data_IF_912188012575
#
_entry.id   IF_912188012575
#
_cell.length_a   1.000
_cell.length_b   1.000
_cell.length_c   1.000
_cell.angle_alpha   90.00
_cell.angle_beta   90.00
_cell.angle_gamma   90.00
#
_symmetry.space_group_name_H-M   'P 1'
#
loop_
_entity.id
_entity.type
_entity.pdbx_description
1 polymer ?
#
# COMPACT_ATOMS: atom_id res chain seq x y z
N UNK A 1 3.44 5.06 8.85
CA UNK A 1 3.89 4.92 7.35
C UNK A 1 2.58 4.02 6.77
N UNK A 2 2.71 3.74 5.58
CA UNK A 2 1.73 2.52 5.16
C UNK A 2 2.17 1.25 5.42
N UNK A 3 3.09 1.04 5.01
CA UNK A 3 3.97 -0.27 6.01
C UNK A 3 3.75 -0.53 7.04
N UNK A 4 3.90 0.25 7.95
CA UNK A 4 3.16 0.25 9.38
C UNK A 4 2.76 0.41 10.27
N UNK A 5 1.35 0.45 9.21
CA UNK A 5 -0.15 0.44 9.42
C UNK A 5 -0.97 -0.90 10.64
N UNK A 6 -0.31 -1.89 9.71
CA UNK A 6 -0.49 -3.38 10.60
C UNK A 6 1.38 -3.32 11.33
N UNK A 7 0.36 -4.10 12.42
CA UNK A 7 1.45 -3.91 13.70
C UNK A 7 2.49 -5.37 13.64
N UNK A 8 1.36 -6.51 13.31
CA UNK A 8 1.94 -8.07 12.94
C UNK A 8 1.13 -8.32 11.35
N UNK A 9 2.52 -7.77 10.74
CA UNK A 9 1.35 -8.55 9.07
C UNK A 9 1.84 -9.51 8.79
N UNK A 10 2.59 -10.33 9.05
CA UNK A 10 2.69 -11.36 8.83
C UNK A 10 1.42 -12.48 9.53
N UNK A 11 0.58 -12.04 10.49
CA UNK A 11 -0.14 -12.66 10.90
C UNK A 11 -1.62 -12.65 10.41
N UNK A 12 -1.56 -11.35 9.18
CA UNK A 12 -3.13 -11.23 8.63
C UNK A 12 -3.08 -11.76 7.05
N UNK A 13 -4.31 -11.81 6.44
CA UNK A 13 -4.87 -12.36 5.22
C UNK A 13 -4.24 -10.80 4.36
N UNK A 14 -3.98 -11.06 3.38
CA UNK A 14 -3.98 -9.81 1.85
C UNK A 14 -5.26 -9.05 2.35
N UNK A 15 -6.77 -9.50 2.91
CA UNK A 15 -8.06 -8.98 3.13
C UNK A 15 -8.13 -8.10 4.33
N UNK A 16 -6.96 -8.84 5.08
CA UNK A 16 -7.21 -7.90 6.93
C UNK A 16 -5.97 -6.75 7.00
N UNK A 17 -4.90 -7.06 5.89
CA UNK A 17 -3.87 -5.77 5.64
C UNK A 17 -4.62 -4.50 4.77
N UNK A 18 -5.40 -5.10 3.78
CA UNK A 18 -6.11 -4.25 3.13
C UNK A 18 -7.15 -3.37 3.83
N UNK A 19 -7.66 -3.80 4.52
CA UNK A 19 -8.12 -3.10 5.85
C UNK A 19 -7.64 -2.36 6.86
N UNK A 20 -6.78 -2.84 7.14
CA UNK A 20 -5.78 -1.95 8.09
C UNK A 20 -5.36 -0.65 7.14
N UNK A 21 -4.95 -0.65 6.00
CA UNK A 21 -4.33 0.30 5.02
C UNK A 21 -5.75 1.10 4.55
N UNK A 22 -6.88 0.58 4.56
CA UNK A 22 -8.34 1.42 4.49
C UNK A 22 -8.30 2.46 5.73
N UNK A 23 -8.60 1.77 6.96
CA UNK A 23 -8.48 2.58 8.05
C UNK A 23 -7.82 3.69 8.46
N UNK A 24 -5.94 3.17 7.69
CA UNK A 24 -5.31 4.20 8.04
C UNK A 24 -5.58 5.57 6.60
N UNK A 25 -5.66 5.24 5.74
CA UNK A 25 -6.38 6.22 4.72
C UNK A 25 -7.46 6.85 5.33
N UNK A 26 -8.54 6.29 5.70
CA UNK A 26 -9.87 7.00 6.03
C UNK A 26 -9.52 7.79 7.59
N UNK A 27 -8.80 7.26 8.19
CA UNK A 27 -8.33 8.58 9.44
C UNK A 27 -8.19 10.05 9.02
N UNK A 28 -7.07 9.85 8.36
CA UNK A 28 -6.66 11.13 7.48
C UNK A 28 -7.58 11.95 6.75
N UNK A 29 -8.62 11.26 5.88
CA UNK A 29 -9.71 11.57 5.44
C UNK A 29 -10.82 12.47 6.42
N UNK A 30 -10.62 11.65 7.83
CA UNK A 30 -11.72 11.94 8.34
C UNK A 30 -11.50 13.40 9.01
N UNK A 31 -9.98 13.56 9.38
CA UNK A 31 -9.29 14.41 10.22
C UNK A 31 -9.15 15.40 8.98
N UNK A 32 -8.90 15.46 8.12
CA UNK A 32 -8.83 16.58 6.98
C UNK A 32 -10.11 16.80 6.08
N UNK A 33 -11.06 15.88 5.76
CA UNK A 33 -12.06 16.28 5.05
C UNK A 33 -11.72 15.79 3.87
N UNK A 34 -12.79 15.14 3.17
CA UNK A 34 -12.70 15.14 1.82
C UNK A 34 -12.75 16.06 1.06
N UNK A 35 -13.02 17.20 1.26
CA UNK A 35 -12.87 18.33 0.39
C UNK A 35 -11.77 18.96 -0.22
N UNK A 36 -10.79 18.79 1.31
CA UNK A 36 -9.15 19.52 1.27
C UNK A 36 -8.61 18.39 0.25
N UNK A 37 -9.05 16.51 0.74
CA UNK A 37 -8.24 15.58 0.07
C UNK A 37 -8.33 15.92 -1.98
N UNK A 38 -9.45 16.42 -1.43
CA UNK A 38 -9.64 16.49 -3.68
C UNK A 38 -9.21 18.19 -4.10
N UNK A 39 -8.92 18.59 -2.61
CA UNK A 39 -8.13 20.11 -3.50
C UNK A 39 -6.96 20.03 -3.82
N UNK A 40 -5.99 19.26 -2.96
CA UNK A 40 -4.66 19.06 -3.04
C UNK A 40 -4.18 17.89 -3.53
N UNK A 41 -4.88 16.97 -4.24
CA UNK A 41 -4.48 15.29 -4.89
C UNK A 41 -5.26 15.61 -5.73
N UNK A 42 -4.65 14.65 -7.21
CA UNK A 42 -5.64 14.69 -8.45
C UNK A 42 -6.60 13.68 -8.47
N UNK A 43 -7.19 13.05 -7.22
CA UNK A 43 -8.50 11.90 -6.80
C UNK A 43 -9.81 12.94 -6.94
N UNK A 44 -10.65 11.81 -7.81
CA UNK A 44 -11.64 12.24 -7.94
C UNK A 44 -12.52 11.95 -6.20
N UNK A 45 -13.64 13.12 -6.86
CA UNK A 45 -14.41 12.86 -5.18
C UNK A 45 -15.19 11.41 -4.32
N UNK A 46 -15.57 10.77 -5.73
CA UNK A 46 -16.02 9.45 -5.65
C UNK A 46 -15.24 8.32 -5.18
N UNK A 47 -13.83 8.09 -5.51
CA UNK A 47 -12.58 7.65 -4.94
C UNK A 47 -12.27 8.44 -3.26
N UNK A 48 -12.24 9.12 -3.10
CA UNK A 48 -11.93 9.68 -1.59
C UNK A 48 -13.43 10.00 -0.79
N UNK A 49 -14.59 9.88 -1.40
CA UNK A 49 -15.68 9.23 -0.40
C UNK A 49 -15.62 7.57 0.00
N UNK A 50 -15.40 6.92 -1.28
CA UNK A 50 -14.95 4.92 -0.80
C UNK A 50 -14.03 5.04 0.10
N UNK A 51 -13.42 6.15 0.26
CA UNK A 51 -12.26 5.99 1.24
C UNK A 51 -12.61 6.06 2.58
N UNK A 52 -13.21 7.45 2.58
CA UNK A 52 -13.94 7.76 3.76
C UNK A 52 -15.04 6.41 4.52
N UNK A 53 -15.80 6.21 3.50
CA UNK A 53 -16.69 4.60 3.47
C UNK A 53 -16.04 3.54 3.85
N UNK A 54 -14.32 3.48 4.01
CA UNK A 54 -13.55 2.28 3.76
C UNK A 54 -14.23 1.05 2.89
N UNK A 55 -14.94 1.72 1.45
CA UNK A 55 -15.20 1.06 0.72
C UNK A 55 -13.35 -0.36 0.60
N UNK A 56 -13.64 -0.92 0.99
CA UNK A 56 -12.29 -2.10 0.27
C UNK A 56 -12.02 -2.54 -1.30
N UNK A 57 -12.85 -2.30 -2.15
CA UNK A 57 -13.31 -2.73 -3.33
C UNK A 57 -12.33 -1.60 -3.97
N UNK A 58 -13.10 -0.07 -3.59
CA UNK A 58 -12.19 1.00 -4.15
C UNK A 58 -10.57 1.32 -3.77
N UNK A 59 -10.60 0.69 -2.45
CA UNK A 59 -9.18 1.19 -1.64
C UNK A 59 -8.02 0.05 -2.53
N UNK A 60 -8.82 -1.28 -2.67
CA UNK A 60 -7.83 -2.00 -3.05
C UNK A 60 -7.21 -2.04 -5.01
N UNK A 61 -8.13 -0.98 -5.42
CA UNK A 61 -7.27 -0.30 -6.54
C UNK A 61 -7.05 0.86 -6.74
N UNK A 62 -6.78 1.13 -5.63
CA UNK A 62 -5.69 2.39 -5.16
C UNK A 62 -4.11 2.28 -5.61
N UNK A 63 -2.99 2.91 -6.20
CA UNK A 63 -2.18 2.99 -6.07
C UNK A 63 -1.74 3.34 -4.88
N UNK A 64 -0.39 2.84 -4.70
CA UNK A 64 0.76 3.11 -3.42
C UNK A 64 1.03 4.84 -3.99
N UNK A 65 0.65 5.27 -4.65
CA UNK A 65 1.16 7.14 -5.40
C UNK A 65 -0.28 7.24 -4.33
N UNK A 66 -1.10 6.76 -4.94
CA UNK A 66 -2.70 7.30 -4.81
C UNK A 66 -2.87 7.32 -3.10
N UNK A 67 -2.28 6.37 -2.77
CA UNK A 67 -2.53 6.44 -1.25
C UNK A 67 -1.57 7.09 -0.60
N UNK A 68 -0.51 7.09 -0.95
CA UNK A 68 0.26 8.11 -0.53
C UNK A 68 -0.01 9.72 -0.49
N UNK A 69 -0.52 10.28 -1.81
CA UNK A 69 -0.90 11.48 -1.67
C UNK A 69 -1.86 12.16 -0.56
N UNK A 70 -2.56 10.62 -0.74
CA UNK A 70 -3.88 11.28 0.66
C UNK A 70 -3.40 11.39 2.01
N UNK A 71 -2.34 10.17 1.91
CA UNK A 71 -1.96 10.57 3.20
C UNK A 71 -0.83 11.82 3.62
N UNK A 72 -0.22 12.40 2.97
CA UNK A 72 0.68 13.42 2.54
C UNK A 72 -0.17 14.47 2.70
N UNK A 73 -1.56 14.80 2.79
CA UNK A 73 -2.52 15.67 3.19
C UNK A 73 -1.98 16.16 4.90
N UNK A 74 -2.14 15.03 5.37
CA UNK A 74 -1.76 15.75 6.68
C UNK A 74 -0.38 15.42 6.91
N UNK A 75 0.00 16.88 7.89
CA UNK A 75 1.31 17.17 8.49
C UNK A 75 1.76 16.34 9.24
N UNK A 76 1.41 14.97 9.67
CA UNK A 76 1.61 13.92 10.31
C UNK A 76 2.54 12.74 9.70
N UNK A 77 2.29 13.23 8.39
CA UNK A 77 2.31 12.20 7.52
C UNK A 77 4.06 12.98 6.25
N UNK A 78 5.22 12.29 6.13
CA UNK A 78 6.08 13.07 4.85
C UNK A 78 4.86 13.34 3.45
N UNK A 79 6.49 13.97 2.82
CA UNK A 79 5.75 14.23 1.40
C UNK A 79 4.77 13.04 0.71
N UNK A 80 4.29 12.58 -0.49
CA UNK A 80 3.94 11.61 -1.42
C UNK A 80 5.07 10.91 -2.10
N UNK A 81 5.97 11.68 -2.45
CA UNK A 81 7.48 10.76 -3.00
C UNK A 81 8.09 10.26 -2.00
N UNK A 82 8.07 10.88 -0.15
CA UNK A 82 8.93 10.29 0.53
C UNK A 82 8.27 9.22 1.22
N UNK A 83 6.34 9.04 1.13
CA UNK A 83 6.06 7.72 1.53
C UNK A 83 6.06 6.61 0.68
N UNK A 84 6.42 6.92 -0.40
CA UNK A 84 6.17 6.02 -1.57
C UNK A 84 7.46 5.40 -1.98
N UNK A 85 8.85 5.58 -1.34
CA UNK A 85 10.21 5.89 -1.36
C UNK A 85 10.83 5.17 -0.30
N UNK A 86 9.93 4.97 1.00
CA UNK A 86 10.06 4.46 2.21
C UNK A 86 9.02 3.21 1.97
N UNK A 87 8.12 2.96 1.16
CA UNK A 87 7.04 2.14 1.11
C UNK A 87 8.30 1.10 -0.26
N UNK A 88 8.52 1.31 -1.04
CA UNK A 88 9.80 0.16 -1.90
C UNK A 88 10.83 0.36 -0.55
N UNK A 89 11.47 1.17 -0.48
CA UNK A 89 12.70 0.44 0.82
C UNK A 89 12.62 -0.51 1.84
N UNK A 90 11.25 -0.01 2.15
CA UNK A 90 10.53 -1.55 3.12
C UNK A 90 10.48 -3.11 2.44
N UNK A 91 9.67 -2.88 1.14
CA UNK A 91 9.47 -4.68 0.54
C UNK A 91 11.28 -4.79 -0.18
N UNK A 92 12.13 -3.59 -0.32
CA UNK A 92 13.89 -4.23 -0.88
C UNK A 92 14.35 -5.20 0.37
N UNK A 93 14.21 -4.44 1.34
CA UNK A 93 14.83 -4.89 2.90
C UNK A 93 14.20 -5.92 3.09
N UNK A 94 12.83 -6.05 3.19
CA UNK A 94 12.18 -7.06 3.52
C UNK A 94 12.49 -8.37 2.53
N UNK A 95 12.52 -8.08 1.26
CA UNK A 95 12.84 -9.09 0.40
C UNK A 95 14.18 -9.74 0.68
N UNK A 96 15.32 -8.88 1.26
CA UNK A 96 16.91 -9.05 1.22
C UNK A 96 16.76 -9.65 2.68
N UNK A 97 16.05 -9.61 3.74
CA UNK A 97 15.72 -10.52 4.81
C UNK A 97 15.38 -11.39 4.52
N UNK A 98 14.20 -11.86 4.20
CA UNK A 98 13.20 -12.95 3.91
C UNK A 98 14.25 -13.80 2.43
N UNK A 99 15.41 -13.28 1.70
CA UNK A 99 15.98 -14.38 0.65
C UNK A 99 14.80 -14.35 -0.10
N UNK A 100 14.02 -13.88 -0.78
CA UNK A 100 13.34 -13.50 -1.31
C UNK A 100 13.54 -13.11 -2.58
N UNK A 101 13.42 -13.67 -4.33
CA UNK A 101 13.54 -13.25 -5.09
C UNK A 101 11.96 -13.04 -6.26
N UNK A 102 11.69 -11.97 -7.20
CA UNK A 102 10.30 -12.01 -7.72
C UNK A 102 9.85 -13.15 -8.26
N UNK A 103 10.61 -13.74 -8.54
CA UNK A 103 9.79 -15.10 -9.33
C UNK A 103 8.86 -15.76 -8.15
N UNK A 104 9.68 -15.84 -6.78
CA UNK A 104 9.12 -16.94 -5.72
C UNK A 104 8.12 -16.02 -5.32
N UNK A 105 7.98 -14.70 -5.14
CA UNK A 105 6.83 -13.34 -5.05
C UNK A 105 6.23 -13.82 -5.79
N UNK A 106 5.66 -13.95 -7.24
CA UNK A 106 5.05 -14.22 -7.72
C UNK A 106 3.99 -15.34 -7.94
N UNK A 107 4.93 -16.25 -7.34
CA UNK A 107 4.16 -17.64 -7.61
C UNK A 107 3.38 -18.07 -6.36
N UNK A 108 3.50 -17.35 -5.29
CA UNK A 108 3.51 -17.28 -3.72
C UNK A 108 2.14 -15.99 -3.53
N UNK A 109 1.75 -15.32 -4.12
CA UNK A 109 0.79 -14.30 -3.78
C UNK A 109 -0.67 -14.87 -5.10
N UNK A 110 -1.61 -14.11 -4.55
CA UNK A 110 -3.29 -14.38 -5.56
C UNK A 110 -3.41 -13.43 -6.34
N UNK A 111 -2.09 -12.48 -6.50
CA UNK A 111 -2.37 -11.80 -7.33
C UNK A 111 -1.69 -12.02 -8.98
N UNK A 112 -2.28 -11.31 -10.27
CA UNK A 112 -1.59 -12.52 -11.54
C UNK A 112 -0.61 -11.28 -11.89
N UNK A 113 0.54 -11.28 -11.10
CA UNK A 113 1.98 -10.73 -11.86
C UNK A 113 2.91 -12.19 -11.89
N UNK A 114 3.25 -11.28 -13.18
CA UNK A 114 4.88 -12.20 -13.53
C UNK A 114 5.93 -11.56 -12.55
N UNK A 115 7.11 -12.58 -12.61
CA UNK A 115 8.16 -11.86 -11.33
C UNK A 115 8.57 -10.71 -11.78
N UNK A 116 8.69 -10.18 -13.61
CA UNK A 116 9.03 -8.81 -14.03
C UNK A 116 8.70 -7.51 -13.68
N UNK A 117 6.64 -8.17 -13.16
CA UNK A 117 5.69 -7.05 -13.00
C UNK A 117 6.17 -7.08 -11.85
N UNK A 118 6.57 -8.51 -10.50
CA UNK A 118 6.72 -7.66 -9.72
C UNK A 118 7.74 -7.04 -9.11
N UNK A 119 8.82 -7.15 -9.90
CA UNK A 119 10.13 -6.06 -9.93
C UNK A 119 9.91 -4.91 -10.59
N UNK A 120 9.31 -4.40 -11.70
CA UNK A 120 8.77 -3.51 -12.05
C UNK A 120 8.06 -2.82 -11.05
N UNK A 121 7.37 -2.93 -10.27
CA UNK A 121 6.43 -1.97 -9.60
C UNK A 121 7.55 -2.05 -8.13
N UNK A 122 7.97 -2.96 -7.68
CA UNK A 122 9.31 -2.16 -6.38
C UNK A 122 10.35 -1.17 -7.00
N UNK A 123 10.81 -1.45 -8.39
CA UNK A 123 11.73 -0.32 -8.68
C UNK A 123 11.05 0.70 -9.15
N UNK A 124 9.45 1.14 -8.92
CA UNK A 124 8.67 2.20 -9.15
C UNK A 124 8.59 2.53 -11.04
N UNK A 125 8.57 1.48 -11.86
CA UNK A 125 8.75 1.47 -13.17
C UNK A 125 7.47 1.60 -13.28
N UNK A 126 6.27 0.86 -12.99
CA UNK A 126 5.05 0.81 -12.74
C UNK A 126 4.40 1.39 -11.54
N UNK A 127 3.17 1.54 -11.60
CA UNK A 127 2.10 1.94 -10.36
C UNK A 127 1.98 0.45 -9.94
N UNK A 128 1.99 0.64 -8.26
CA UNK A 128 1.73 -0.41 -7.57
C UNK A 128 0.16 -0.73 -7.01
N UNK A 129 -0.39 -1.51 -6.90
CA UNK A 129 -2.10 -1.33 -6.23
C UNK A 129 -1.77 -1.44 -5.01
N UNK A 130 -2.32 -1.07 -3.79
CA UNK A 130 -2.87 -1.71 -2.64
C UNK A 130 -3.23 -3.40 -2.55
N UNK A 131 -3.71 -3.80 -3.48
CA UNK A 131 -4.13 -4.90 -3.27
C UNK A 131 -2.64 -6.41 -3.88
N UNK A 132 -1.94 -5.55 -4.91
CA UNK A 132 -0.51 -5.80 -5.16
C UNK A 132 0.44 -5.62 -3.80
N UNK A 133 -0.06 -4.48 -3.46
CA UNK A 133 1.12 -4.29 -2.25
C UNK A 133 0.91 -5.49 -0.69
N UNK A 134 -0.63 -5.39 -0.25
CA UNK A 134 -0.71 -5.93 0.37
C UNK A 134 -0.66 -7.14 0.45
N UNK A 135 -0.72 -8.36 -1.13
CA UNK A 135 -0.47 -9.60 -0.84
C UNK A 135 1.61 -9.49 -0.86
N UNK A 136 2.20 -8.66 -1.59
CA UNK A 136 3.60 -8.71 -1.79
C UNK A 136 3.50 -8.31 -0.29
N UNK A 137 3.78 -7.76 0.57
CA UNK A 137 4.00 -7.07 1.95
C UNK A 137 3.91 -8.55 3.08
N UNK A 138 2.55 -8.81 2.66
CA UNK A 138 2.43 -10.29 3.57
C UNK A 138 3.13 -11.31 3.27
N UNK A 139 3.23 -11.62 2.12
CA UNK A 139 4.36 -12.72 1.87
C UNK A 139 5.80 -12.34 2.69
N UNK A 140 6.03 -11.43 2.23
CA UNK A 140 7.70 -10.76 3.00
C UNK A 140 7.67 -11.33 4.26
N UNK A 141 6.30 -10.72 5.20
CA UNK A 141 6.23 -10.54 6.66
C UNK A 141 6.32 -12.10 7.03
N UNK A 142 5.46 -12.84 6.55
CA UNK A 142 5.77 -14.30 6.93
C UNK A 142 6.87 -14.89 6.35
N UNK A 143 7.44 -14.64 5.80
CA UNK A 143 8.89 -15.53 5.53
C UNK A 143 9.78 -14.77 6.41
N UNK A 144 9.66 -13.57 6.45
CA UNK A 144 10.86 -12.91 7.52
C UNK A 144 11.11 -13.35 8.88
N UNK A 145 9.18 -13.95 9.72
CA UNK A 145 9.46 -14.28 10.56
C UNK A 145 10.11 -16.28 11.15
N UNK A 146 10.14 -16.56 9.48
CA UNK A 146 10.41 -18.03 9.61
C UNK A 146 12.24 -18.61 10.03
#
# INVERSE_FOLDING_TARGET
MLYDAADDPETLSTDELLATYAAELRTVVDDVGVDTVVAETDLDRGTVEAVADEDVSTVSDLTVEEAAAILAVSEEYPDERGIVLEVRDHLLMGMTTAVLDVDTIAANIDVDLTGQEVQQAIEGRTPMTLAEFAAIHGLIAERKDR
#
